data_IF_515218002845
#
_entry.id   IF_515218002845
#
_cell.length_a   1.000
_cell.length_b   1.000
_cell.length_c   1.000
_cell.angle_alpha   90.00
_cell.angle_beta   90.00
_cell.angle_gamma   90.00
#
_symmetry.space_group_name_H-M   'P 1'
#
loop_
_entity.id
_entity.type
_entity.pdbx_description
1 polymer ?
#
# COMPACT_ATOMS: atom_id res chain seq x y z
N UNK A 1 -21.11 -3.67 26.72
CA UNK A 1 -20.07 -2.58 25.51
C UNK A 1 -20.57 -2.21 24.23
N UNK A 2 -20.50 -1.40 24.22
CA UNK A 2 -21.21 -0.70 22.87
C UNK A 2 -19.99 -1.13 21.75
N UNK A 3 -19.72 -1.95 20.71
CA UNK A 3 -17.92 -2.20 20.32
C UNK A 3 -18.42 -0.66 19.01
N UNK A 4 -17.65 0.39 19.41
CA UNK A 4 -17.33 1.48 18.74
C UNK A 4 -17.09 0.65 17.33
N UNK A 5 -18.09 0.87 16.24
CA UNK A 5 -18.14 0.11 15.23
C UNK A 5 -16.96 1.03 14.42
N UNK A 6 -16.06 -0.28 14.44
CA UNK A 6 -14.38 0.51 13.55
C UNK A 6 -14.84 0.79 12.29
N UNK A 7 -14.09 2.57 11.81
CA UNK A 7 -14.27 2.97 10.75
C UNK A 7 -13.26 1.86 9.81
N UNK A 8 -14.14 1.16 9.30
CA UNK A 8 -13.16 0.19 7.92
C UNK A 8 -12.69 0.84 7.03
N UNK A 9 -13.19 1.95 6.72
CA UNK A 9 -12.34 2.63 5.74
C UNK A 9 -10.88 3.03 5.82
N UNK A 10 -11.33 4.02 7.28
CA UNK A 10 -10.05 4.13 7.79
C UNK A 10 -8.74 3.40 7.63
N UNK A 11 -9.09 2.60 8.36
CA UNK A 11 -8.31 1.50 8.90
C UNK A 11 -7.63 0.47 7.33
N UNK A 12 -8.61 0.52 6.44
CA UNK A 12 -8.03 0.00 4.83
C UNK A 12 -6.93 0.99 4.28
N UNK A 13 -7.24 2.60 4.70
CA UNK A 13 -6.38 3.55 3.85
C UNK A 13 -4.63 3.29 4.81
N UNK A 14 -5.09 3.38 6.64
CA UNK A 14 -4.02 3.31 7.32
C UNK A 14 -3.26 1.66 6.71
N UNK A 15 -3.97 0.43 6.51
CA UNK A 15 -3.23 -0.57 6.01
C UNK A 15 -2.20 -0.26 4.76
N UNK A 16 -2.89 0.50 3.79
CA UNK A 16 -2.13 1.10 3.01
C UNK A 16 -0.70 1.37 2.65
N UNK A 17 -0.94 2.85 3.80
CA UNK A 17 0.11 3.47 4.09
C UNK A 17 1.54 2.75 5.03
N UNK A 18 1.18 1.78 5.61
CA UNK A 18 1.75 1.08 6.69
C UNK A 18 3.35 0.47 5.52
N UNK A 19 1.86 -0.25 5.18
CA UNK A 19 2.56 -1.78 4.33
C UNK A 19 3.48 -1.26 3.21
N UNK A 20 3.02 -0.49 2.04
CA UNK A 20 3.36 0.28 1.10
C UNK A 20 4.46 1.37 1.40
N UNK A 21 4.23 2.25 2.43
CA UNK A 21 4.80 3.41 3.13
C UNK A 21 6.03 2.35 3.52
N UNK A 22 6.00 1.23 4.46
CA UNK A 22 7.19 0.63 4.82
C UNK A 22 8.21 -0.04 4.02
N UNK A 23 7.66 -0.79 3.20
CA UNK A 23 8.38 -1.62 1.83
C UNK A 23 8.90 -0.34 1.27
N UNK A 24 9.16 0.82 1.01
CA UNK A 24 9.25 1.71 0.33
C UNK A 24 10.12 2.61 1.39
N UNK A 25 10.22 2.59 2.56
CA UNK A 25 11.37 2.76 3.55
C UNK A 25 12.09 2.07 3.37
N UNK A 26 12.02 0.12 3.63
CA UNK A 26 13.07 -0.32 3.37
C UNK A 26 13.48 -0.14 1.85
N UNK A 27 13.02 -0.08 0.80
CA UNK A 27 13.77 0.19 -0.89
C UNK A 27 14.59 1.27 -0.59
N UNK A 28 14.46 2.13 0.36
CA UNK A 28 15.79 3.42 0.72
C UNK A 28 16.52 3.00 1.54
N UNK A 29 16.12 2.17 2.73
CA UNK A 29 17.24 2.06 3.84
C UNK A 29 18.64 1.11 3.39
N UNK A 30 17.55 -0.18 2.18
CA UNK A 30 18.48 -1.31 1.60
C UNK A 30 19.27 -0.99 0.05
N UNK A 31 19.25 0.31 0.14
CA UNK A 31 19.51 0.67 -1.38
C UNK A 31 21.22 0.35 -2.02
N UNK A 32 21.95 0.59 -0.89
CA UNK A 32 22.87 0.22 -0.76
C UNK A 32 23.43 -1.52 -0.74
N UNK A 33 22.65 -1.81 -0.68
CA UNK A 33 22.96 -3.58 -0.26
C UNK A 33 22.34 -4.32 -1.98
N UNK A 34 21.31 -3.63 -2.47
CA UNK A 34 20.76 -3.60 -3.96
C UNK A 34 21.70 -3.41 -5.26
N UNK A 35 22.19 -1.82 -4.64
CA UNK A 35 23.81 -2.32 -5.52
C UNK A 35 24.33 -2.70 -5.35
N UNK A 36 25.16 -3.27 -4.14
CA UNK A 36 26.47 -4.36 -3.72
C UNK A 36 26.38 -5.42 -4.31
N UNK A 37 24.86 -6.11 -4.29
CA UNK A 37 24.70 -7.24 -4.56
C UNK A 37 23.95 -8.00 -5.93
N UNK A 38 23.04 -7.19 -6.16
CA UNK A 38 22.50 -6.95 -7.68
C UNK A 38 22.71 -6.22 -8.56
N UNK A 39 21.72 -4.95 -8.76
CA UNK A 39 21.92 -3.53 -10.14
C UNK A 39 21.07 -3.43 -9.61
N UNK A 40 21.53 -1.90 -10.31
CA UNK A 40 20.22 -0.68 -9.72
C UNK A 40 19.14 -1.18 -10.70
N UNK A 41 18.86 -1.73 -12.11
CA UNK A 41 17.49 -1.92 -12.13
C UNK A 41 16.75 -2.99 -11.53
N UNK A 42 17.11 -4.00 -10.73
CA UNK A 42 16.80 -4.84 -9.43
C UNK A 42 16.15 -3.75 -8.22
N UNK A 43 16.45 -2.66 -8.39
CA UNK A 43 15.67 -1.81 -7.23
C UNK A 43 14.80 -1.05 -7.50
N UNK A 44 15.01 -0.55 -8.75
CA UNK A 44 14.09 0.44 -9.49
C UNK A 44 12.47 -1.00 -10.14
N UNK A 45 12.86 -1.78 -10.16
CA UNK A 45 11.95 -3.07 -10.49
C UNK A 45 10.88 -3.11 -9.54
N UNK A 46 12.05 -3.35 -7.81
CA UNK A 46 11.71 -3.30 -6.48
C UNK A 46 10.56 -2.41 -6.42
N UNK A 47 10.75 -0.98 -7.06
CA UNK A 47 10.74 0.41 -6.30
C UNK A 47 8.88 0.49 -7.11
N UNK A 48 8.95 -0.02 -8.71
CA UNK A 48 8.24 0.72 -9.42
C UNK A 48 6.94 -0.90 -9.20
N UNK A 49 7.44 -2.10 -8.74
CA UNK A 49 6.66 -2.94 -7.77
C UNK A 49 5.38 -2.59 -6.89
N UNK A 50 6.69 -1.65 -5.80
CA UNK A 50 5.88 -1.20 -4.55
C UNK A 50 4.97 -0.24 -5.01
N UNK A 51 5.21 0.61 -6.15
CA UNK A 51 4.29 1.97 -6.24
C UNK A 51 2.71 1.12 -7.34
N UNK A 52 3.06 0.24 -7.88
CA UNK A 52 2.21 -0.49 -8.68
C UNK A 52 1.35 -1.20 -7.85
N UNK A 53 1.70 -1.70 -6.76
CA UNK A 53 0.71 -2.30 -5.93
C UNK A 53 0.03 -1.78 -4.65
N UNK A 54 0.75 -0.44 -4.31
CA UNK A 54 -0.22 0.54 -3.80
C UNK A 54 -1.28 1.08 -4.82
N UNK A 55 -0.89 1.55 -6.09
CA UNK A 55 -1.97 2.12 -6.78
C UNK A 55 -3.03 0.89 -6.84
N UNK A 56 -2.93 -0.31 -6.85
CA UNK A 56 -3.86 -1.24 -7.22
C UNK A 56 -4.40 -1.44 -6.17
N UNK A 57 -3.85 -1.49 -4.66
CA UNK A 57 -4.35 -1.67 -3.61
C UNK A 57 -5.80 -0.18 -3.33
N UNK A 58 -4.78 0.95 -3.10
CA UNK A 58 -5.85 2.18 -3.21
C UNK A 58 -6.89 2.57 -4.15
N UNK A 59 -6.80 1.90 -5.28
CA UNK A 59 -7.75 2.00 -6.05
C UNK A 59 -9.13 1.03 -5.82
N UNK A 60 -8.82 -0.62 -5.39
CA UNK A 60 -9.38 -1.16 -4.94
C UNK A 60 -9.88 -1.26 -3.79
N UNK A 61 -9.54 -0.23 -3.02
CA UNK A 61 -10.14 0.71 -1.68
C UNK A 61 -11.32 1.41 -1.81
N UNK A 62 -10.50 1.94 -2.87
CA UNK A 62 -12.08 3.30 -3.46
C UNK A 62 -12.96 2.54 -4.28
N UNK A 63 -12.59 1.31 -4.87
CA UNK A 63 -13.72 1.20 -5.41
C UNK A 63 -14.74 0.34 -4.86
N UNK A 64 -14.22 -0.34 -3.61
CA UNK A 64 -15.23 -1.36 -2.60
C UNK A 64 -15.95 -0.03 -1.46
N UNK A 65 -15.48 1.13 -1.25
CA UNK A 65 -16.31 1.78 -0.72
C UNK A 65 -16.82 2.51 -1.86
N UNK A 66 -16.94 2.79 -3.15
CA UNK A 66 -17.79 3.29 -3.41
C UNK A 66 -18.75 2.47 -4.39
N UNK A 67 -19.21 1.31 -4.10
CA UNK A 67 -19.64 0.73 -4.36
C UNK A 67 -20.49 0.12 -3.11
N UNK A 68 -19.74 -0.13 -2.19
CA UNK A 68 -20.63 -0.10 -0.65
C UNK A 68 -21.76 0.66 -0.61
N UNK A 69 -20.92 1.88 -0.46
CA UNK A 69 -22.11 3.42 -0.87
C UNK A 69 -22.92 3.36 -1.66
N UNK A 70 -22.87 2.50 -2.72
CA UNK A 70 -24.30 2.65 -3.84
C UNK A 70 -25.86 1.51 -3.42
N UNK A 71 -24.90 0.36 -2.68
CA UNK A 71 -26.03 -0.57 -2.47
C UNK A 71 -26.74 -0.16 -1.26
N UNK A 72 -26.19 0.89 -0.31
CA UNK A 72 -27.14 1.20 0.66
C UNK A 72 -27.93 2.13 0.24
N UNK A 73 -28.07 2.93 -1.09
CA UNK A 73 -29.34 4.05 -1.31
C UNK A 73 -30.35 3.16 -2.04
#
# INVERSE_FOLDING_TARGET
MRSEAVETKKLLYIFGVIVFGGMLLNSIIDAGIYLEYYSLEKLWEYRLFIAGGAVVYYVTVFLFHYLTVQLDE
#
